data_IF_756794483983
#
_entry.id   IF_756794483983
#
_cell.length_a   1.000
_cell.length_b   1.000
_cell.length_c   1.000
_cell.angle_alpha   90.00
_cell.angle_beta   90.00
_cell.angle_gamma   90.00
#
_symmetry.space_group_name_H-M   'P 1'
#
loop_
_entity.id
_entity.type
_entity.pdbx_description
1 polymer ?
#
# COMPACT_ATOMS: atom_id res chain seq x y z
N UNK A 1 -19.92 -9.01 12.27
CA UNK A 1 -19.66 -8.06 11.56
C UNK A 1 -18.08 -8.24 11.06
N UNK A 2 -17.70 -7.79 9.92
CA UNK A 2 -16.13 -7.68 9.60
C UNK A 2 -15.71 -6.02 10.18
N UNK A 3 -14.81 -5.83 11.12
CA UNK A 3 -14.18 -5.11 11.47
C UNK A 3 -14.32 -3.70 10.21
N UNK A 4 -13.94 -2.06 10.60
CA UNK A 4 -14.16 -0.93 10.26
C UNK A 4 -12.68 -1.66 9.78
N UNK A 5 -12.14 -1.25 8.35
CA UNK A 5 -10.89 -1.02 7.53
C UNK A 5 -9.99 -0.72 7.94
N UNK A 6 -8.46 -0.98 8.38
CA UNK A 6 -7.37 0.22 9.17
C UNK A 6 -6.17 -0.05 8.23
N UNK A 7 -5.74 0.79 8.12
CA UNK A 7 -4.40 0.82 7.10
C UNK A 7 -3.09 1.39 8.27
N UNK A 8 -1.81 1.01 7.89
CA UNK A 8 -0.73 1.73 8.11
C UNK A 8 0.06 1.85 6.99
N UNK A 9 0.39 3.37 6.66
CA UNK A 9 1.34 3.61 5.48
C UNK A 9 3.08 4.31 6.43
N UNK A 10 4.04 3.69 6.01
CA UNK A 10 4.96 2.96 5.84
C UNK A 10 5.97 4.20 4.63
N UNK A 11 6.53 5.27 5.68
CA UNK A 11 7.12 5.87 4.50
C UNK A 11 8.54 6.68 5.32
N UNK A 12 9.62 7.04 4.08
CA UNK A 12 10.80 6.95 4.18
C UNK A 12 11.54 6.74 2.70
N UNK A 13 12.73 7.62 3.09
CA UNK A 13 13.76 7.16 1.97
C UNK A 13 13.65 5.76 1.26
N UNK A 14 14.22 5.74 -0.35
CA UNK A 14 14.68 5.01 -1.23
C UNK A 14 15.61 3.72 -0.10
N UNK A 15 15.37 2.78 -0.29
CA UNK A 15 16.15 1.76 0.45
C UNK A 15 16.33 1.75 2.14
N UNK A 16 15.44 2.77 2.59
CA UNK A 16 15.42 2.39 4.13
C UNK A 16 14.49 1.59 4.79
N UNK A 17 14.33 -0.15 4.30
CA UNK A 17 13.57 -0.62 4.73
C UNK A 17 12.45 -0.68 4.88
N UNK A 18 11.32 -0.31 4.40
CA UNK A 18 9.81 -0.24 4.35
C UNK A 18 9.09 -1.83 3.59
N UNK A 19 9.74 -1.51 2.68
CA UNK A 19 9.20 -3.13 2.04
C UNK A 19 9.35 -4.61 3.10
N UNK A 20 10.83 -4.63 3.63
CA UNK A 20 10.80 -5.53 4.80
C UNK A 20 10.18 -5.35 5.54
N UNK A 21 9.60 -4.50 6.46
CA UNK A 21 9.34 -3.88 7.74
C UNK A 21 7.59 -4.09 7.26
N UNK A 22 7.25 -4.51 5.61
CA UNK A 22 5.68 -4.48 5.55
C UNK A 22 5.27 -5.81 5.08
N UNK A 23 6.60 -6.45 4.59
CA UNK A 23 6.69 -8.12 4.54
C UNK A 23 6.97 -8.52 6.12
N UNK A 24 7.23 -8.45 6.73
CA UNK A 24 7.16 -9.08 8.47
C UNK A 24 5.87 -8.61 9.10
N UNK A 25 5.28 -7.33 8.46
CA UNK A 25 3.98 -7.29 9.28
C UNK A 25 2.77 -8.57 8.60
N UNK A 26 3.28 -8.53 7.47
CA UNK A 26 1.96 -9.15 6.88
C UNK A 26 2.79 -11.16 7.19
N UNK A 27 3.53 -10.99 7.84
CA UNK A 27 3.91 -12.65 8.30
C UNK A 27 2.88 -12.21 9.40
N UNK A 28 3.18 -11.65 10.24
CA UNK A 28 2.38 -11.54 11.34
C UNK A 28 1.00 -12.39 11.12
N UNK A 29 0.05 -10.96 10.07
CA UNK A 29 -1.37 -11.50 9.73
C UNK A 29 -1.16 -12.26 8.88
N UNK A 30 -0.25 -13.14 8.53
CA UNK A 30 -0.52 -14.24 7.88
C UNK A 30 -0.86 -15.26 8.95
N UNK A 31 0.15 -15.07 10.50
CA UNK A 31 0.51 -16.30 10.89
C UNK A 31 -1.00 -16.09 12.03
N UNK A 32 -1.99 -15.68 12.20
CA UNK A 32 -3.07 -14.97 12.78
C UNK A 32 -4.05 -15.67 11.76
N UNK A 33 -4.17 -15.87 10.41
CA UNK A 33 -5.20 -15.71 9.89
C UNK A 33 -6.10 -14.91 9.12
N UNK A 34 -5.23 -13.51 9.06
CA UNK A 34 -6.31 -12.22 8.96
C UNK A 34 -6.52 -11.34 7.96
N UNK A 35 -7.76 -11.67 7.25
CA UNK A 35 -7.53 -11.25 5.77
C UNK A 35 -6.86 -9.16 5.61
N UNK A 36 -5.29 -9.54 5.02
CA UNK A 36 -4.70 -8.23 4.65
C UNK A 36 -4.27 -8.16 3.51
N UNK A 37 -3.40 -7.33 3.12
CA UNK A 37 -2.94 -6.49 1.84
C UNK A 37 -1.53 -5.81 1.80
N UNK A 38 -0.81 -6.47 1.29
CA UNK A 38 0.34 -5.44 1.22
C UNK A 38 0.09 -4.88 -0.20
N UNK A 39 0.49 -3.34 -0.21
CA UNK A 39 0.25 -2.41 -1.84
C UNK A 39 1.34 -1.72 -1.62
N UNK A 40 2.63 -1.53 -2.42
CA UNK A 40 3.75 -0.64 -2.67
C UNK A 40 2.74 -0.09 -3.41
N UNK A 41 3.07 1.37 -2.91
CA UNK A 41 2.31 2.92 -3.08
C UNK A 41 3.18 2.99 -4.99
N UNK A 42 4.85 3.00 -4.81
CA UNK A 42 5.37 3.46 -5.41
C UNK A 42 4.97 2.95 -6.78
N UNK A 43 4.69 1.27 -7.15
CA UNK A 43 4.04 0.75 -8.23
C UNK A 43 3.16 0.89 -8.51
N UNK A 44 1.91 1.76 -7.93
CA UNK A 44 0.67 2.60 -8.49
C UNK A 44 1.50 4.19 -9.58
N UNK A 45 2.06 4.47 -9.58
CA UNK A 45 2.34 5.15 -10.23
C UNK A 45 4.17 4.93 -11.00
N UNK A 46 4.23 3.70 -11.61
CA UNK A 46 6.25 3.37 -11.77
C UNK A 46 5.88 3.97 -13.28
N UNK A 47 6.06 5.27 -13.66
CA UNK A 47 5.85 5.75 -14.94
C UNK A 47 6.31 7.57 -15.08
N UNK A 48 6.50 7.41 -16.44
CA UNK A 48 6.37 8.59 -16.73
C UNK A 48 5.94 9.87 -17.98
N UNK A 49 4.95 10.17 -17.22
CA UNK A 49 3.77 11.47 -18.10
C UNK A 49 4.14 12.15 -18.52
N UNK A 50 5.10 12.82 -18.61
CA UNK A 50 5.51 14.11 -19.30
C UNK A 50 5.39 15.30 -17.86
N UNK A 51 4.99 14.81 -17.07
CA UNK A 51 4.95 16.14 -15.78
C UNK A 51 5.20 16.11 -14.76
N UNK A 52 6.23 16.67 -14.13
CA UNK A 52 6.01 16.38 -12.85
C UNK A 52 4.67 17.12 -11.57
N UNK A 53 5.06 15.52 -10.72
CA UNK A 53 3.37 15.29 -10.21
C UNK A 53 2.77 14.90 -10.51
N UNK A 54 2.55 14.28 -11.88
CA UNK A 54 1.54 13.79 -12.33
C UNK A 54 1.52 12.09 -11.38
N UNK A 55 2.61 11.66 -11.38
CA UNK A 55 2.75 10.42 -10.81
C UNK A 55 2.20 10.51 -9.25
N UNK A 56 1.94 11.47 -8.55
CA UNK A 56 1.18 11.53 -6.89
C UNK A 56 -0.42 11.48 -7.60
N UNK A 57 -1.04 12.08 -8.12
CA UNK A 57 -2.45 12.03 -8.68
C UNK A 57 -2.67 10.51 -9.53
N UNK A 58 -1.66 10.00 -10.03
CA UNK A 58 -2.33 8.76 -10.90
C UNK A 58 -1.31 7.80 -9.70
N UNK A 59 -0.98 7.47 -8.89
CA UNK A 59 -0.93 6.71 -7.79
C UNK A 59 -2.19 7.24 -6.89
N UNK A 60 -2.67 8.06 -6.52
CA UNK A 60 -4.18 8.28 -5.92
C UNK A 60 -5.28 7.61 -6.57
N UNK A 61 -5.43 7.89 -8.20
CA UNK A 61 -6.57 7.39 -9.03
C UNK A 61 -6.82 5.53 -9.20
N UNK A 62 -5.18 5.25 -9.14
CA UNK A 62 -4.65 4.08 -9.47
C UNK A 62 -5.75 3.27 -7.95
N UNK A 63 -4.94 3.91 -6.39
CA UNK A 63 -5.44 3.34 -5.51
C UNK A 63 -6.52 3.22 -5.10
N UNK A 64 -7.58 3.93 -5.41
CA UNK A 64 -8.97 4.09 -5.05
C UNK A 64 -9.80 2.53 -5.37
N UNK A 65 -9.86 2.38 -7.03
CA UNK A 65 -10.06 1.08 -7.26
C UNK A 65 -8.90 -0.61 -6.89
N UNK A 66 -7.80 -0.18 -6.65
CA UNK A 66 -7.30 -0.93 -6.53
C UNK A 66 -8.11 -1.38 -5.02
N UNK A 67 -7.71 -0.63 -3.64
CA UNK A 67 -8.56 -1.22 -2.48
C UNK A 67 -10.13 -1.59 -2.28
N UNK A 68 -10.60 -0.84 -3.25
CA UNK A 68 -11.96 -1.58 -3.73
C UNK A 68 -12.22 -2.59 -3.71
N UNK A 69 -11.11 -2.64 -4.79
CA UNK A 69 -11.45 -4.95 -5.11
C UNK A 69 -10.92 -5.57 -3.60
N UNK A 70 -10.43 -5.47 -2.93
CA UNK A 70 -9.42 -5.75 -2.03
C UNK A 70 -10.44 -6.07 -0.91
N UNK A 71 -11.17 -4.72 -0.59
CA UNK A 71 -12.27 -4.59 0.84
C UNK A 71 -13.53 -5.63 0.09
N UNK A 72 -13.60 -5.62 -1.55
CA UNK A 72 -14.80 -6.43 -1.61
C UNK A 72 -14.32 -8.44 -1.70
N UNK A 73 -12.98 -8.40 -1.75
CA UNK A 73 -11.97 -9.99 -1.29
C UNK A 73 -12.51 -10.13 0.06
N UNK A 74 -12.84 -9.14 0.75
CA UNK A 74 -12.65 -9.31 2.22
C UNK A 74 -11.55 -8.75 3.01
N UNK A 75 -10.68 -8.31 2.83
CA UNK A 75 -9.57 -7.42 3.25
C UNK A 75 -9.93 -6.21 4.40
N UNK A 76 -9.22 -6.32 5.39
CA UNK A 76 -9.48 -5.69 6.05
C UNK A 76 -8.00 -4.57 6.92
N UNK A 77 -7.13 -5.50 6.94
CA UNK A 77 -6.10 -4.73 7.04
C UNK A 77 -5.45 -4.47 6.36
N UNK A 78 -4.43 -3.12 6.11
CA UNK A 78 -3.54 -2.84 5.25
C UNK A 78 -2.33 -2.54 5.21
N UNK A 79 -1.56 -2.92 4.62
CA UNK A 79 0.53 -2.27 4.73
C UNK A 79 0.22 -1.42 3.26
N UNK A 80 0.68 -0.08 3.68
CA UNK A 80 1.11 0.80 2.53
C UNK A 80 2.32 1.20 2.94
N UNK A 81 3.31 0.92 1.42
CA UNK A 81 4.64 1.62 1.17
C UNK A 81 4.60 2.25 0.38
N UNK A 82 5.88 3.65 0.80
CA UNK A 82 5.79 4.86 -0.12
C UNK A 82 7.22 5.25 -0.27
N UNK A 83 7.86 5.33 -1.15
CA UNK A 83 9.29 5.91 -0.97
C UNK A 83 8.82 7.48 -0.81
N UNK A 84 9.66 8.23 -0.22
CA UNK A 84 9.67 9.76 -0.09
C UNK A 84 10.67 10.36 -1.09
N UNK A 85 10.62 11.40 -1.70
CA UNK A 85 11.81 12.35 -2.21
C UNK A 85 11.60 13.56 -1.13
N UNK A 86 13.42 14.00 -1.26
CA UNK A 86 13.89 15.37 -0.87
C UNK A 86 14.48 16.27 -1.93
#
# INVERSE_FOLDING_TARGET
MPGEPQAVLITGLFGTGKSSVAIEMADVLEKRELPYAIVDLDWLCWGWAGAEGAEHRMMLANLVPVVANYLEAGVRYFIFARSIRT
#
